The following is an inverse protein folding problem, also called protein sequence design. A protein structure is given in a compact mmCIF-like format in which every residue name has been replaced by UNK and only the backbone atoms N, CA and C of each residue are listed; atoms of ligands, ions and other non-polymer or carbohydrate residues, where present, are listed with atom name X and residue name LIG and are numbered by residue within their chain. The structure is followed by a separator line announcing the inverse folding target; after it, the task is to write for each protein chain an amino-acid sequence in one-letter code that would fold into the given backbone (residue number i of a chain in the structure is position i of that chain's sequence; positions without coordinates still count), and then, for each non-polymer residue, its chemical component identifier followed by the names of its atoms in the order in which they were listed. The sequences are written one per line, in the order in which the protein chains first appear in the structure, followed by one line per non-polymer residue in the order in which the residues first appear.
data_IF_448027498507
#
_entry.id   IF_448027498507
#
_cell.length_a   1.000
_cell.length_b   1.000
_cell.length_c   1.000
_cell.angle_alpha   90.00
_cell.angle_beta   90.00
_cell.angle_gamma   90.00
#
_symmetry.space_group_name_H-M   'P 1'
#
loop_
_entity.id
_entity.type
_entity.pdbx_description
1 polymer ?
#
# COMPACT_ATOMS: atom_id res chain seq x y z
N UNK A 1 10.56 -4.34 4.78
CA UNK A 1 10.06 -4.51 3.44
C UNK A 1 11.14 -3.66 2.84
N UNK A 2 11.88 -2.47 2.84
CA UNK A 2 13.09 -1.79 2.13
C UNK A 2 13.99 -2.09 1.61
N UNK A 3 14.66 -3.82 2.13
CA UNK A 3 15.78 -4.07 1.69
C UNK A 3 15.06 -5.38 0.18
N UNK A 4 13.97 -5.14 -0.14
CA UNK A 4 13.11 -5.60 -1.22
C UNK A 4 13.25 -4.60 -2.40
N UNK A 5 13.49 -3.31 -2.29
CA UNK A 5 13.75 -2.27 -3.29
C UNK A 5 14.85 -2.16 -4.05
N UNK A 6 16.33 -2.53 -3.36
CA UNK A 6 17.34 -2.82 -4.18
C UNK A 6 17.55 -4.04 -5.04
N UNK A 7 16.63 -5.13 -4.39
CA UNK A 7 16.42 -6.50 -5.10
C UNK A 7 15.73 -6.25 -6.72
N UNK A 8 14.66 -5.63 -6.38
CA UNK A 8 13.76 -5.39 -7.55
C UNK A 8 14.28 -4.48 -8.65
N UNK A 9 15.24 -3.21 -7.95
CA UNK A 9 15.81 -2.47 -8.94
C UNK A 9 16.83 -3.24 -9.63
N UNK A 10 17.88 -3.59 -9.03
CA UNK A 10 18.53 -4.77 -9.77
C UNK A 10 17.84 -5.34 -10.95
N UNK A 11 17.17 -6.35 -10.50
CA UNK A 11 16.03 -7.11 -11.62
C UNK A 11 15.55 -6.53 -12.93
N UNK A 12 15.19 -5.17 -12.54
CA UNK A 12 14.58 -4.35 -13.84
C UNK A 12 15.93 -3.94 -14.22
N UNK A 13 17.13 -3.32 -13.80
CA UNK A 13 18.53 -2.89 -14.37
C UNK A 13 18.59 -3.41 -15.35
N UNK A 14 18.90 -5.16 -14.54
CA UNK A 14 19.21 -6.19 -15.73
C UNK A 14 18.45 -6.19 -17.27
N UNK A 15 17.16 -6.58 -16.73
CA UNK A 15 16.03 -5.80 -18.01
C UNK A 15 16.70 -5.43 -18.90
N UNK A 16 16.64 -3.87 -18.33
CA UNK A 16 17.14 -2.69 -19.22
C UNK A 16 18.42 -2.61 -20.11
N UNK A 17 19.05 -3.21 -19.44
CA UNK A 17 20.32 -3.61 -19.68
C UNK A 17 20.43 -4.35 -20.92
N UNK A 18 19.75 -5.83 -21.23
CA UNK A 18 19.30 -6.77 -21.89
C UNK A 18 19.08 -6.43 -23.06
N UNK A 19 17.61 -5.14 -22.68
CA UNK A 19 17.01 -4.68 -24.10
C UNK A 19 17.73 -3.57 -24.65
N UNK A 20 18.56 -2.70 -24.01
CA UNK A 20 19.39 -1.78 -24.62
C UNK A 20 20.52 -2.58 -25.68
N UNK A 21 20.91 -3.43 -25.10
CA UNK A 21 22.44 -4.43 -26.10
C UNK A 21 21.42 -5.14 -27.45
N UNK A 22 19.93 -5.31 -27.21
CA UNK A 22 19.10 -5.68 -28.28
C UNK A 22 19.34 -7.52 -28.25
N UNK A 23 20.15 -8.14 -26.99
CA UNK A 23 20.01 -9.64 -26.77
C UNK A 23 18.48 -10.56 -25.99
N UNK A 24 17.98 -10.93 -26.81
CA UNK A 24 17.00 -11.84 -26.35
C UNK A 24 16.05 -10.83 -25.79
N UNK A 25 15.37 -10.27 -26.32
CA UNK A 25 14.54 -9.12 -26.04
C UNK A 25 12.96 -9.63 -25.10
N UNK A 26 12.73 -11.40 -25.51
CA UNK A 26 12.12 -11.93 -24.49
C UNK A 26 12.29 -11.93 -23.03
N UNK A 27 13.55 -12.19 -23.05
CA UNK A 27 14.82 -12.59 -21.55
C UNK A 27 14.26 -11.26 -21.20
N UNK A 28 15.12 -9.84 -21.74
CA UNK A 28 14.79 -8.96 -21.04
C UNK A 28 13.11 -8.29 -20.24
N UNK A 29 12.33 -8.41 -21.00
CA UNK A 29 11.08 -8.35 -21.08
C UNK A 29 10.02 -8.99 -19.58
N UNK A 30 11.11 -10.37 -19.52
CA UNK A 30 10.79 -11.37 -18.41
C UNK A 30 11.46 -10.85 -17.20
N UNK A 31 12.43 -10.18 -17.14
CA UNK A 31 13.55 -9.71 -15.74
C UNK A 31 12.63 -8.53 -15.68
N UNK A 32 12.35 -7.63 -16.56
CA UNK A 32 11.67 -6.42 -16.13
C UNK A 32 10.41 -6.71 -15.96
N UNK A 33 9.53 -7.41 -16.38
CA UNK A 33 8.53 -8.20 -15.59
C UNK A 33 8.46 -8.51 -14.38
N UNK A 34 9.09 -9.53 -13.81
CA UNK A 34 9.68 -9.83 -12.73
C UNK A 34 10.01 -8.91 -11.30
N UNK A 35 10.46 -7.51 -12.04
CA UNK A 35 10.80 -6.70 -11.18
C UNK A 35 9.98 -5.51 -10.73
N UNK A 36 9.01 -5.53 -11.77
CA UNK A 36 7.70 -4.47 -11.79
C UNK A 36 6.83 -5.11 -10.61
N UNK A 37 6.42 -6.20 -11.27
CA UNK A 37 5.76 -7.38 -9.99
C UNK A 37 5.85 -7.11 -8.80
N UNK A 38 7.29 -6.71 -8.64
CA UNK A 38 8.09 -6.44 -7.03
C UNK A 38 7.62 -5.58 -6.46
N UNK A 39 7.79 -4.40 -7.36
CA UNK A 39 7.43 -3.11 -7.23
C UNK A 39 6.08 -2.45 -7.25
N UNK A 40 4.88 -3.15 -7.54
CA UNK A 40 3.25 -3.31 -7.79
C UNK A 40 3.16 -3.52 -6.46
N UNK A 41 3.58 -4.88 -6.29
CA UNK A 41 3.26 -5.35 -4.62
C UNK A 41 3.46 -4.97 -3.25
N UNK A 42 4.62 -3.84 -3.40
CA UNK A 42 4.95 -2.92 -2.30
C UNK A 42 3.94 -2.44 -1.20
N UNK A 43 3.20 -2.28 -1.26
CA UNK A 43 1.87 -1.87 -0.31
C UNK A 43 1.89 -3.07 0.27
N UNK A 44 1.20 -4.33 -0.39
CA UNK A 44 1.03 -5.50 1.31
C UNK A 44 3.00 -5.53 1.90
N UNK A 45 3.87 -5.12 0.87
CA UNK A 45 5.29 -5.96 2.16
C UNK A 45 5.26 -4.72 2.98
N UNK A 46 5.18 -3.81 2.36
CA UNK A 46 4.73 -2.91 3.74
C UNK A 46 3.97 -2.76 4.60
N UNK A 47 2.75 -3.57 4.67
CA UNK A 47 1.46 -3.80 5.50
C UNK A 47 2.09 -5.37 6.48
N UNK A 48 2.85 -6.11 6.15
CA UNK A 48 3.55 -7.22 6.56
C UNK A 48 4.75 -6.91 7.49
N UNK A 49 5.45 -6.15 6.63
CA UNK A 49 6.82 -5.62 7.76
C UNK A 49 6.25 -4.90 8.60
N UNK A 50 5.64 -4.30 8.41
CA UNK A 50 5.31 -2.68 9.65
C UNK A 50 4.23 -3.81 10.61
N UNK A 51 3.22 -4.43 10.49
CA UNK A 51 2.93 -5.51 11.39
C UNK A 51 3.85 -5.95 12.29
N UNK A 52 4.40 -6.98 11.20
CA UNK A 52 5.44 -7.91 12.24
C UNK A 52 6.38 -6.92 13.46
N UNK A 53 6.94 -6.05 12.66
CA UNK A 53 8.12 -4.77 12.98
C UNK A 53 7.17 -4.25 14.13
N UNK A 54 6.04 -4.19 14.17
CA UNK A 54 5.91 -3.23 15.42
C UNK A 54 4.49 -4.10 16.88
N UNK A 55 4.53 -5.50 16.35
CA UNK A 55 4.10 -6.16 17.17
C UNK A 55 4.43 -6.97 18.10
N UNK A 56 4.28 -7.13 19.44
CA UNK A 56 4.93 -7.61 21.01
C UNK A 56 5.54 -8.77 20.36
N UNK A 57 5.03 -9.63 19.66
CA UNK A 57 5.49 -11.12 19.43
C UNK A 57 5.61 -11.02 17.45
N UNK A 58 6.84 -11.87 17.63
CA UNK A 58 6.92 -11.95 15.60
C UNK A 58 6.06 -13.31 15.32
N UNK A 59 5.03 -12.90 15.06
CA UNK A 59 3.92 -14.28 14.77
C UNK A 59 3.14 -13.97 13.42
N UNK A 60 3.12 -14.85 12.99
CA UNK A 60 2.45 -15.13 11.33
C UNK A 60 1.19 -14.36 11.97
N UNK A 61 0.61 -14.87 13.04
CA UNK A 61 -1.12 -14.38 13.41
C UNK A 61 -1.35 -12.71 12.44
N UNK A 62 -0.07 -11.72 13.04
CA UNK A 62 0.26 -10.02 12.56
C UNK A 62 0.31 -10.19 10.98
N UNK A 63 1.05 -10.99 10.52
CA UNK A 63 1.05 -10.76 9.38
C UNK A 63 0.05 -11.60 8.27
N UNK A 64 -1.08 -12.34 8.57
CA UNK A 64 -2.16 -12.94 7.92
C UNK A 64 -3.11 -11.59 8.29
N UNK A 65 -3.51 -11.15 9.63
CA UNK A 65 -4.21 -10.18 9.61
C UNK A 65 -4.28 -8.56 9.02
N UNK A 66 -2.37 -8.39 8.83
CA UNK A 66 -2.08 -7.57 7.81
C UNK A 66 -2.85 -7.63 6.40
N UNK A 67 -2.16 -8.81 6.28
CA UNK A 67 -2.52 -9.42 4.55
C UNK A 67 -4.01 -9.24 4.43
N UNK A 68 -5.21 -9.96 5.43
CA UNK A 68 -6.64 -9.45 5.24
C UNK A 68 -7.01 -8.43 5.63
N UNK A 69 -6.23 -7.47 5.73
CA UNK A 69 -6.85 -5.85 6.37
C UNK A 69 -6.38 -4.94 5.15
N UNK A 70 -5.53 -5.45 4.05
CA UNK A 70 -4.59 -4.60 2.71
C UNK A 70 -5.46 -5.30 1.83
N UNK A 71 -6.26 -6.70 1.65
CA UNK A 71 -7.11 -6.86 0.84
C UNK A 71 -8.97 -5.90 0.62
N UNK A 72 -9.08 -6.07 1.95
CA UNK A 72 -10.39 -5.48 2.76
C UNK A 72 -10.08 -3.94 2.24
N UNK A 73 -8.97 -3.24 2.42
CA UNK A 73 -9.10 -1.95 1.81
C UNK A 73 -9.20 -1.33 0.48
N UNK A 74 -8.10 -2.50 0.06
CA UNK A 74 -7.77 -1.78 -1.70
C UNK A 74 -8.62 -2.58 -2.65
N UNK A 75 -9.11 -3.33 -2.23
CA UNK A 75 -9.99 -4.45 -2.81
C UNK A 75 -11.63 -3.60 -2.82
N UNK A 76 -12.04 -3.42 -1.94
CA UNK A 76 -13.42 -2.64 -1.47
C UNK A 76 -12.78 -1.04 -2.31
N UNK A 77 -12.77 -0.19 -1.96
CA UNK A 77 -11.81 1.00 -2.65
C UNK A 77 -11.36 0.96 -4.28
N UNK A 78 -11.17 -0.28 -4.79
CA UNK A 78 -10.67 -0.10 -5.90
C UNK A 78 -12.23 0.59 -6.81
N UNK A 79 -11.93 0.76 -8.42
CA UNK A 79 -12.67 1.54 -8.94
C UNK A 79 -13.46 0.52 -9.03
N UNK A 80 -13.47 -0.36 -9.38
CA UNK A 80 -14.63 -1.70 -10.07
C UNK A 80 -15.32 -2.19 -9.03
N UNK A 81 -15.09 -2.07 -7.76
CA UNK A 81 -15.93 -1.98 -6.90
C UNK A 81 -16.56 -1.36 -6.05
N UNK A 82 -16.07 -0.07 -5.99
CA UNK A 82 -16.67 1.59 -6.18
C UNK A 82 -18.21 1.96 -6.74
N UNK A 83 -17.57 1.61 -8.09
CA UNK A 83 -18.70 1.77 -9.01
C UNK A 83 -19.79 1.36 -8.73
N UNK A 84 -20.30 -0.28 -8.73
CA UNK A 84 -21.41 -0.62 -8.22
C UNK A 84 -22.20 -0.31 -6.74
N UNK A 85 -20.99 -0.43 -5.84
CA UNK A 85 -21.76 0.54 -4.46
C UNK A 85 -22.30 1.98 -4.24
N UNK A 86 -21.49 3.34 -5.29
CA UNK A 86 -22.25 4.03 -5.45
C UNK A 86 -23.07 4.28 -6.57
N UNK A 87 -23.51 3.36 -7.01
CA UNK A 87 -24.23 3.20 -8.83
C UNK A 87 -24.09 4.26 -9.39
N UNK A 88 -22.77 4.28 -9.91
CA UNK A 88 -22.24 5.35 -10.94
C UNK A 88 -21.26 4.11 -11.82
N UNK A 89 -20.96 5.18 -13.21
CA UNK A 89 -19.89 3.87 -13.85
C UNK A 89 -18.81 4.18 -13.41
N UNK A 90 -18.20 3.10 -13.63
CA UNK A 90 -16.32 2.83 -14.03
C UNK A 90 -15.43 4.53 -13.78
N UNK A 91 -16.35 4.68 -14.89
CA UNK A 91 -15.38 6.02 -15.19
C UNK A 91 -15.60 7.26 -14.63
N UNK A 92 -17.13 7.17 -14.08
CA UNK A 92 -17.41 8.58 -13.32
C UNK A 92 -16.73 8.46 -12.01
N UNK A 93 -16.01 7.62 -11.21
CA UNK A 93 -15.05 7.09 -9.74
C UNK A 93 -14.52 7.84 -10.11
N UNK A 94 -14.05 8.69 -9.00
CA UNK A 94 -13.01 9.71 -8.74
C UNK A 94 -11.39 8.98 -8.88
N UNK A 95 -10.94 9.71 -9.78
CA UNK A 95 -9.37 8.88 -10.20
C UNK A 95 -8.43 8.88 -8.82
N UNK A 96 -8.43 9.24 -7.77
CA UNK A 96 -7.77 9.09 -6.70
C UNK A 96 -8.12 7.81 -6.26
N UNK A 97 -8.91 7.06 -6.58
CA UNK A 97 -9.10 5.40 -6.48
C UNK A 97 -8.48 4.89 -7.14
N UNK A 98 -7.76 5.13 -8.20
CA UNK A 98 -7.11 4.57 -9.09
C UNK A 98 -5.83 4.42 -8.33
N UNK A 99 -5.29 4.78 -7.69
CA UNK A 99 -4.18 4.57 -6.79
C UNK A 99 -3.93 3.79 -5.53
N UNK A 100 -5.69 3.52 -5.29
CA UNK A 100 -5.85 2.49 -4.33
C UNK A 100 -5.35 0.69 -4.74
N UNK A 101 -4.20 0.77 -5.18
CA UNK A 101 -3.46 -0.70 -5.89
C UNK A 101 -2.72 -1.09 -4.67
N UNK A 102 -2.05 -2.51 -5.04
CA UNK A 102 -1.45 -3.31 -4.29
C UNK A 102 0.18 -2.85 -4.24
N UNK A 103 0.42 -1.42 -5.04
CA UNK A 103 1.70 -0.61 -4.84
C UNK A 103 1.66 0.55 -4.00
N UNK A 104 -0.02 0.52 -2.89
CA UNK A 104 -0.04 1.75 -2.40
C UNK A 104 0.23 1.92 -0.74
N UNK A 105 1.74 2.27 -1.04
CA UNK A 105 2.50 1.85 0.57
C UNK A 105 2.21 2.39 1.61
N UNK A 106 1.44 3.40 1.06
CA UNK A 106 1.14 4.50 2.50
C UNK A 106 -0.37 3.67 3.24
N UNK A 107 -1.09 3.18 2.48
CA UNK A 107 -2.41 2.11 3.01
C UNK A 107 -1.69 1.25 3.29
N UNK A 108 -0.61 0.29 2.73
CA UNK A 108 0.11 -0.40 3.29
C UNK A 108 0.34 -0.38 4.66
N UNK A 109 1.30 1.15 4.99
CA UNK A 109 1.73 1.15 6.30
C UNK A 109 0.33 1.19 7.40
N UNK A 110 -0.35 2.23 7.16
CA UNK A 110 -1.79 2.53 7.93
C UNK A 110 -2.32 0.85 8.54
N UNK A 111 -2.38 -0.09 7.22
CA UNK A 111 -2.89 -1.38 7.53
C UNK A 111 -2.07 -2.13 8.82
N UNK A 112 -1.06 -1.84 8.77
CA UNK A 112 -0.07 -2.39 9.52
C UNK A 112 0.35 -1.91 10.68
N UNK A 113 -0.38 -0.77 10.93
CA UNK A 113 0.12 -0.24 12.10
C UNK A 113 -1.61 -1.00 13.01
N UNK A 114 -2.27 -0.68 12.31
CA UNK A 114 -3.76 -1.37 12.90
C UNK A 114 -3.50 -2.81 13.23
N UNK A 115 -3.22 -3.64 11.77
CA UNK A 115 -2.84 -5.03 12.15
C UNK A 115 -2.02 -5.08 13.54
N UNK A 116 -0.74 -4.29 13.71
CA UNK A 116 -0.04 -4.29 14.78
C UNK A 116 -0.65 -4.31 16.10
N UNK A 117 -1.43 -2.95 16.41
CA UNK A 117 -2.10 -2.60 17.58
C UNK A 117 -3.72 -3.93 17.55
N UNK A 118 -3.97 -4.62 16.43
CA UNK A 118 -4.85 -5.66 17.04
C UNK A 118 -4.26 -6.45 17.75
N UNK A 119 -2.96 -7.01 17.36
CA UNK A 119 -2.36 -8.27 17.65
C UNK A 119 -1.86 -7.93 19.28
N UNK A 120 -1.06 -7.00 19.40
CA UNK A 120 -1.00 -6.55 20.71
C UNK A 120 -1.78 -5.91 21.93
N UNK A 121 -3.28 -5.68 21.11
CA UNK A 121 -4.31 -5.30 22.16
C UNK A 121 -5.39 -6.99 22.41
N UNK A 122 -5.29 -7.24 21.50
CA UNK A 122 -6.21 -8.55 21.32
C UNK A 122 -6.21 -10.09 21.46
N UNK A 123 -4.65 -10.48 20.92
CA UNK A 123 -3.76 -12.04 21.06
C UNK A 123 -3.45 -12.54 22.20
N UNK A 124 -4.09 -12.05 23.14
CA UNK A 124 -3.65 -12.82 24.62
C UNK A 124 -5.44 -12.34 25.04
N UNK A 125 -6.43 -12.10 24.34
CA UNK A 125 -8.03 -11.92 25.19
C UNK A 125 -8.88 -13.14 24.79
N UNK A 126 -8.93 -13.65 26.49
CA UNK A 126 -9.96 -14.70 26.48
C UNK A 126 -11.38 -14.50 26.26
N UNK A 127 -12.05 -14.85 25.20
CA UNK A 127 -13.38 -14.69 25.12
C UNK A 127 -14.33 -16.24 26.36
N UNK A 128 -15.83 -15.38 26.63
CA UNK A 128 -15.93 -16.22 26.91
C UNK A 128 -16.42 -17.63 26.38
N UNK A 129 -17.22 -19.01 27.07
CA UNK A 129 -17.05 -20.11 26.49
C UNK A 129 -17.59 -20.24 25.51
N UNK A 130 -18.69 -19.85 25.05
CA UNK A 130 -19.71 -19.95 23.68
C UNK A 130 -18.56 -19.12 22.60
N UNK A 131 -17.74 -18.49 22.74
CA UNK A 131 -17.11 -18.03 21.99
C UNK A 131 -15.56 -18.44 22.19
N UNK A 132 -15.01 -18.96 22.98
CA UNK A 132 -13.88 -19.55 23.09
C UNK A 132 -12.79 -20.05 21.67
N UNK A 133 -13.46 -20.68 20.78
CA UNK A 133 -12.54 -20.53 19.85
C UNK A 133 -12.29 -19.65 19.08
N UNK A 134 -12.60 -18.42 19.09
CA UNK A 134 -12.34 -17.27 18.46
C UNK A 134 -11.14 -16.51 19.09
N UNK A 135 -11.05 -17.68 20.42
CA UNK A 135 -10.00 -16.46 21.74
C UNK A 135 -8.47 -16.63 20.87
N UNK A 136 -7.49 -15.46 21.92
CA UNK A 136 -6.43 -15.46 21.41
C UNK A 136 -6.18 -14.99 20.37
N UNK A 137 -4.75 -15.62 19.48
CA UNK A 137 -4.30 -14.90 17.87
C UNK A 137 -5.69 -15.02 17.40
N UNK A 138 -6.35 -16.21 17.06
CA UNK A 138 -7.63 -15.89 16.57
C UNK A 138 -8.65 -14.65 16.14
N UNK A 139 -8.81 -14.28 17.31
CA UNK A 139 -9.42 -12.72 17.43
C UNK A 139 -8.57 -12.04 16.56
N UNK A 140 -7.05 -11.97 16.35
CA UNK A 140 -7.02 -10.88 15.63
C UNK A 140 -7.00 -10.36 14.42
N UNK A 141 -7.28 -11.01 13.47
CA UNK A 141 -7.70 -11.40 12.10
C UNK A 141 -8.97 -10.59 11.95
N UNK A 142 -9.76 -11.16 13.08
CA UNK A 142 -11.20 -10.31 12.90
C UNK A 142 -11.16 -9.05 13.22
N UNK A 143 -10.74 -8.66 14.46
CA UNK A 143 -10.52 -7.29 14.79
C UNK A 143 -9.95 -6.26 13.81
N UNK A 144 -8.96 -6.94 13.31
CA UNK A 144 -8.54 -6.54 12.05
C UNK A 144 -9.27 -6.36 11.11
N UNK A 145 -10.10 -6.75 10.54
CA UNK A 145 -10.48 -6.43 9.31
C UNK A 145 -12.46 -5.94 10.00
N UNK A 146 -12.27 -5.76 10.82
CA UNK A 146 -13.40 -5.02 11.56
C UNK A 146 -12.49 -3.37 11.03
N UNK A 147 -11.65 -2.98 11.94
CA UNK A 147 -11.34 -1.72 12.08
C UNK A 147 -10.57 -1.44 10.44
N UNK A 148 -9.82 -2.27 9.82
CA UNK A 148 -9.57 -1.56 8.25
C UNK A 148 -11.01 -1.64 7.40
N UNK A 149 -11.89 -2.06 7.96
CA UNK A 149 -13.72 -1.89 7.15
C UNK A 149 -14.19 -0.66 7.51
N UNK A 150 -14.40 -0.15 9.22
CA UNK A 150 -14.38 1.50 9.61
C UNK A 150 -12.98 2.13 8.59
N UNK A 151 -11.63 1.81 8.76
CA UNK A 151 -10.69 2.54 7.60
C UNK A 151 -11.32 2.86 6.17
N UNK A 152 -11.46 1.72 5.62
CA UNK A 152 -11.50 1.85 4.29
C UNK A 152 -13.28 2.92 4.09
N UNK A 153 -14.03 3.02 4.80
CA UNK A 153 -15.41 4.30 5.14
C UNK A 153 -14.20 5.43 5.41
N UNK A 154 -14.05 5.20 6.08
CA UNK A 154 -12.71 6.66 6.41
C UNK A 154 -12.33 7.33 5.44
N UNK A 155 -11.86 6.38 4.53
CA UNK A 155 -10.88 6.40 3.35
C UNK A 155 -12.08 6.82 2.12
N UNK A 156 -13.06 6.21 2.47
CA UNK A 156 -13.69 5.98 1.09
C UNK A 156 -13.92 8.17 0.92
N UNK A 157 -13.86 8.60 2.00
CA UNK A 157 -14.63 10.31 2.05
C UNK A 157 -13.25 10.83 2.11
N UNK A 158 -12.38 10.52 2.99
CA UNK A 158 -11.15 11.49 2.90
C UNK A 158 -10.02 11.45 2.33
N UNK A 159 -9.90 10.39 0.84
CA UNK A 159 -8.85 9.75 0.30
C UNK A 159 -8.84 11.25 -0.82
N UNK A 160 -10.47 11.37 -1.36
CA UNK A 160 -10.16 12.16 -2.64
C UNK A 160 -9.61 13.72 -2.29
N UNK A 161 -9.71 13.93 -1.14
CA UNK A 161 -9.61 15.65 -0.99
C UNK A 161 -8.05 15.42 -0.20
N UNK A 162 -7.11 14.36 0.65
CA UNK A 162 -5.84 13.98 0.73
C UNK A 162 -5.27 14.03 -1.09
N UNK A 163 -5.37 13.20 -1.70
CA UNK A 163 -5.10 12.71 -3.13
C UNK A 163 -5.28 14.24 -3.96
N UNK A 164 -6.39 15.15 -4.09
CA UNK A 164 -6.17 16.03 -5.04
C UNK A 164 -5.80 17.43 -4.80
N UNK A 165 -5.13 17.35 -3.21
CA UNK A 165 -4.57 18.27 -1.86
C UNK A 165 -2.93 17.95 -2.76
N UNK A 166 -2.50 16.55 -2.86
CA UNK A 166 -0.95 16.11 -3.03
C UNK A 166 -1.18 16.35 -4.66
N UNK A 167 -1.77 16.26 -5.14
CA UNK A 167 -1.79 16.26 -6.77
C UNK A 167 -1.62 17.79 -7.40
N UNK A 168 -2.45 18.94 -6.78
CA UNK A 168 -2.57 19.85 -6.29
C UNK A 168 -1.29 20.71 -6.22
N UNK A 169 -0.27 20.22 -5.19
CA UNK A 169 0.88 20.76 -4.51
C UNK A 169 1.99 20.18 -5.39
N UNK A 170 1.95 19.10 -5.78
CA UNK A 170 2.81 18.63 -7.19
C UNK A 170 2.82 19.87 -8.21
N UNK A 171 1.19 20.01 -8.79
CA UNK A 171 1.68 21.07 -10.18
C UNK A 171 1.99 22.64 -9.80
N UNK A 172 1.30 23.19 -8.54
CA UNK A 172 2.08 23.84 -8.43
C UNK A 172 3.94 24.11 -8.11
N UNK A 173 4.34 22.87 -7.80
CA UNK A 173 5.80 22.76 -7.57
C UNK A 173 6.36 22.82 -8.82
N UNK A 174 6.11 22.07 -9.32
CA UNK A 174 6.31 21.79 -11.32
C UNK A 174 6.25 23.09 -12.33
N UNK A 175 5.04 24.04 -11.53
CA UNK A 175 4.93 25.37 -12.30
C UNK A 175 6.06 26.25 -11.88
N UNK A 176 6.53 26.58 -10.67
CA UNK A 176 7.69 27.40 -10.05
C UNK A 176 9.51 26.96 -11.00
N UNK A 177 9.34 26.30 -12.40
CA UNK A 177 10.37 26.31 -13.22
C UNK A 177 11.67 25.45 -12.10
N UNK A 178 13.18 26.35 -12.17
CA UNK A 178 14.48 25.38 -11.68
C UNK A 178 13.59 25.21 -10.17
N UNK A 179 13.68 26.07 -9.25
CA UNK A 179 13.22 25.91 -7.87
C UNK A 179 12.00 25.27 -7.82
N UNK A 180 11.31 24.80 -8.63
CA UNK A 180 9.77 23.85 -8.02
C UNK A 180 10.83 22.51 -7.90
N UNK A 181 11.66 22.19 -9.05
CA UNK A 181 12.72 21.27 -9.14
C UNK A 181 13.39 20.75 -7.83
N UNK A 182 14.28 22.24 -7.17
CA UNK A 182 14.84 21.82 -5.84
C UNK A 182 13.63 21.54 -4.58
N UNK A 183 12.73 22.45 -4.64
CA UNK A 183 11.41 21.87 -3.86
C UNK A 183 11.26 20.58 -3.70
N UNK A 184 10.76 20.36 -4.99
CA UNK A 184 10.56 18.47 -5.28
C UNK A 184 11.40 17.57 -4.86
N UNK A 185 12.72 17.75 -4.85
CA UNK A 185 13.49 16.98 -4.63
C UNK A 185 14.21 17.00 -3.07
N UNK A 186 13.50 17.96 -2.48
CA UNK A 186 13.92 17.68 -1.05
C UNK A 186 12.19 17.49 -0.40
N UNK A 187 11.09 17.37 -1.06
CA UNK A 187 9.62 17.37 -0.78
C UNK A 187 9.59 15.51 -0.79
N UNK A 188 10.41 15.31 -1.77
CA UNK A 188 10.25 13.88 -2.17
C UNK A 188 11.17 12.89 -1.66
N UNK A 189 12.68 13.22 -0.87
CA UNK A 189 13.19 12.70 0.08
C UNK A 189 12.94 12.54 1.04
N UNK A 190 12.02 13.82 1.78
CA UNK A 190 11.12 13.91 3.22
C UNK A 190 10.15 12.97 2.65
N UNK A 191 9.35 12.78 1.79
CA UNK A 191 8.19 11.70 1.86
C UNK A 191 8.45 10.97 1.74
N UNK A 192 10.17 9.98 1.19
CA UNK A 192 10.47 8.20 1.23
C UNK A 192 10.13 7.65 2.74
N UNK A 193 10.50 7.92 3.73
CA UNK A 193 9.66 7.64 5.15
C UNK A 193 7.67 6.93 4.68
N UNK A 194 7.49 8.42 4.58
CA UNK A 194 6.09 7.78 4.55
C UNK A 194 5.21 7.15 3.22
N UNK A 195 5.98 6.87 2.10
CA UNK A 195 5.39 5.99 0.95
C UNK A 195 4.46 6.96 0.24
N UNK A 196 4.38 8.01 0.62
CA UNK A 196 3.82 9.15 0.06
C UNK A 196 4.37 9.56 -1.54
N UNK A 197 5.79 9.88 -1.37
CA UNK A 197 6.63 9.84 -2.47
C UNK A 197 6.51 9.11 -3.73
N UNK A 198 5.71 7.60 -3.71
CA UNK A 198 5.40 7.00 -4.85
C UNK A 198 4.23 8.11 -5.77
N UNK A 199 3.85 8.32 -5.09
CA UNK A 199 2.02 9.45 -5.49
C UNK A 199 2.45 10.53 -6.24
N UNK A 200 3.98 11.28 -5.90
CA UNK A 200 4.42 12.30 -6.40
C UNK A 200 5.27 11.64 -7.80
N UNK A 201 5.44 10.71 -8.12
CA UNK A 201 6.10 10.13 -9.24
C UNK A 201 5.05 10.40 -10.41
N UNK A 202 4.08 9.67 -10.49
CA UNK A 202 2.67 9.72 -11.30
C UNK A 202 2.20 11.11 -12.04
N UNK A 203 2.96 12.24 -11.65
CA UNK A 203 2.13 13.43 -11.61
C UNK A 203 3.37 14.15 -12.55
#
# INVERSE_FOLDING_TARGET
PVAVLPAAAIIVGIGHVLDALSILPQVAMFFTSVGETILEQLGILFAIGVAIGMAKKNDGAVALAATLGFFIVTVVLSPKKLAPLLQVKTTDVNSAFEQMTNGNVFVGILIGLIAAFCYNKFSETELPVALSFFSGKRLVPIMTAFFCTFLAIVLLFLWPPVFNAIVTFGKWIVGMGPFGALIYGFFNRLLIPTGLHLSLIHI
#
